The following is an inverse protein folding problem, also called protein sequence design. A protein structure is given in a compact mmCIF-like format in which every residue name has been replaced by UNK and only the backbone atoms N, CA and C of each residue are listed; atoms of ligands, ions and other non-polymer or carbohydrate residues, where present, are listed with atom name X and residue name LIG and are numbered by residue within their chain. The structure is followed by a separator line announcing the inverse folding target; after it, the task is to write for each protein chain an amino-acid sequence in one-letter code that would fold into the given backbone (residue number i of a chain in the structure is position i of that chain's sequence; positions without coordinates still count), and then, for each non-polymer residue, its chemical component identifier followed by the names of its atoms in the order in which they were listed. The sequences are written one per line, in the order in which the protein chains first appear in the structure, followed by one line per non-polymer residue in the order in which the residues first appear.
data_IF_519998752286
#
_entry.id   IF_519998752286
#
_cell.length_a   1.000
_cell.length_b   1.000
_cell.length_c   1.000
_cell.angle_alpha   90.00
_cell.angle_beta   90.00
_cell.angle_gamma   90.00
#
_symmetry.space_group_name_H-M   'P 1'
#
loop_
_entity.id
_entity.type
_entity.pdbx_description
1 polymer ?
#
# COMPACT_ATOMS: atom_id res chain seq x y z
N UNK A 1 -10.66 8.85 10.80
CA UNK A 1 -10.21 8.60 8.86
C UNK A 1 -8.76 7.95 9.02
N UNK A 2 -8.37 6.66 8.83
CA UNK A 2 -6.94 5.87 9.19
C UNK A 2 -6.61 6.04 7.51
N UNK A 3 -5.35 6.27 7.13
CA UNK A 3 -4.72 7.05 6.02
C UNK A 3 -3.31 5.44 6.00
N UNK A 4 -3.44 4.80 4.57
CA UNK A 4 -2.41 4.19 4.33
C UNK A 4 -0.95 4.32 3.42
N UNK A 5 -0.31 4.45 3.44
CA UNK A 5 0.88 4.26 2.26
C UNK A 5 1.04 2.99 1.72
N UNK A 6 1.52 2.93 0.22
CA UNK A 6 1.33 1.54 -0.36
C UNK A 6 2.80 2.39 -1.39
N UNK A 7 3.71 1.46 -2.08
CA UNK A 7 4.28 1.41 -3.19
C UNK A 7 4.19 1.16 -4.32
N UNK A 8 4.67 2.12 -5.25
CA UNK A 8 4.58 2.20 -6.19
C UNK A 8 4.51 0.55 -7.21
N UNK A 9 3.77 -0.14 -8.44
CA UNK A 9 4.11 -0.98 -8.75
C UNK A 9 5.10 -1.46 -9.74
N UNK A 10 5.60 -0.35 -10.38
CA UNK A 10 7.08 -0.29 -11.20
C UNK A 10 8.37 -0.08 -10.75
N UNK A 11 8.30 -0.25 -9.66
CA UNK A 11 9.61 0.07 -8.93
C UNK A 11 9.05 -1.18 -8.19
N UNK A 12 8.39 -1.44 -7.06
CA UNK A 12 8.37 -1.99 -5.70
C UNK A 12 7.73 -3.39 -6.15
N UNK A 13 8.27 -4.66 -5.67
CA UNK A 13 7.70 -5.67 -5.61
C UNK A 13 6.15 -5.80 -4.79
N UNK A 14 6.98 -5.60 -3.09
CA UNK A 14 4.79 -5.31 -2.77
C UNK A 14 3.96 -4.63 -3.60
N UNK A 15 4.42 -3.19 -4.04
CA UNK A 15 3.50 -2.34 -5.03
C UNK A 15 2.96 -3.48 -5.94
N UNK A 16 3.53 -3.83 -6.72
CA UNK A 16 3.13 -4.81 -7.57
C UNK A 16 2.09 -6.17 -7.38
N UNK A 17 2.72 -6.46 -5.72
CA UNK A 17 1.75 -7.56 -4.92
C UNK A 17 0.47 -6.94 -4.83
N UNK A 18 0.31 -5.50 -4.37
CA UNK A 18 -1.29 -4.80 -4.35
C UNK A 18 -1.85 -5.11 -5.54
N UNK A 19 -0.88 -4.53 -7.03
CA UNK A 19 -2.23 -4.41 -8.21
C UNK A 19 -2.75 -5.81 -8.86
N UNK A 20 -1.83 -6.77 -8.44
CA UNK A 20 -2.12 -8.35 -8.83
C UNK A 20 -3.07 -8.60 -7.43
N UNK A 21 -3.00 -8.47 -6.64
CA UNK A 21 -4.48 -8.66 -5.62
C UNK A 21 -5.50 -8.17 -5.91
N UNK A 22 -5.05 -6.70 -5.48
CA UNK A 22 -6.33 -5.90 -6.21
C UNK A 22 -7.49 -6.59 -7.27
N UNK A 23 -6.42 -6.76 -8.83
CA UNK A 23 -6.94 -7.76 -9.94
C UNK A 23 -7.65 -9.01 -9.75
N UNK A 24 -6.80 -9.89 -8.78
CA UNK A 24 -7.45 -11.11 -8.37
C UNK A 24 -8.69 -10.97 -7.67
N UNK A 25 -9.15 -9.96 -6.92
CA UNK A 25 -10.26 -10.00 -6.03
C UNK A 25 -11.50 -9.14 -6.80
N UNK A 26 -10.94 -8.01 -7.01
CA UNK A 26 -11.94 -7.53 -8.25
C UNK A 26 -12.63 -7.40 -9.52
N UNK A 27 -11.26 -8.97 -10.03
CA UNK A 27 -11.65 -8.41 -11.61
C UNK A 27 -11.91 -7.30 -12.45
N UNK A 28 -12.97 -7.42 -13.61
CA UNK A 28 -13.36 -5.95 -14.19
C UNK A 28 -13.28 -4.87 -13.17
N UNK A 29 -13.93 -5.65 -11.95
CA UNK A 29 -14.29 -4.15 -11.16
C UNK A 29 -13.19 -3.07 -10.07
N UNK A 30 -11.90 -3.89 -10.40
CA UNK A 30 -10.34 -3.36 -10.17
C UNK A 30 -10.47 -1.47 -10.15
N UNK A 31 -10.89 -0.73 -11.40
CA UNK A 31 -10.67 0.45 -11.35
C UNK A 31 -11.58 1.06 -10.09
N UNK A 32 -12.77 0.50 -9.81
CA UNK A 32 -13.55 1.02 -8.77
C UNK A 32 -12.96 1.26 -7.22
N UNK A 33 -12.71 -0.36 -7.40
CA UNK A 33 -11.68 -0.80 -5.91
C UNK A 33 -10.06 0.08 -6.06
N UNK A 34 -9.61 0.43 -7.01
CA UNK A 34 -8.94 1.61 -6.60
C UNK A 34 -9.28 3.02 -6.47
N UNK A 35 -10.05 3.80 -6.98
CA UNK A 35 -10.81 4.68 -7.07
C UNK A 35 -11.04 5.01 -5.42
N UNK A 36 -11.97 4.09 -4.73
CA UNK A 36 -12.22 4.03 -3.27
C UNK A 36 -11.14 3.68 -2.75
N UNK A 37 -10.11 3.31 -2.71
CA UNK A 37 -8.60 2.78 -1.88
C UNK A 37 -8.29 4.27 -2.59
N UNK A 38 -7.97 4.93 -3.50
CA UNK A 38 -7.40 6.10 -3.38
C UNK A 38 -7.80 7.14 -2.43
N UNK A 39 -8.69 7.53 -1.71
CA UNK A 39 -9.39 8.34 -0.79
C UNK A 39 -8.83 7.97 0.48
N UNK A 40 -7.96 6.86 0.64
CA UNK A 40 -7.45 6.44 1.92
C UNK A 40 -5.80 6.25 1.70
N UNK A 41 -5.35 6.34 0.43
CA UNK A 41 -3.92 6.63 0.26
C UNK A 41 -3.69 7.75 0.72
N UNK A 42 -2.60 8.07 1.21
CA UNK A 42 -1.90 9.15 1.86
C UNK A 42 -0.39 9.54 1.35
N UNK A 43 0.35 8.79 0.46
CA UNK A 43 1.09 8.75 -0.92
C UNK A 43 1.56 7.05 -1.06
N UNK A 44 2.14 7.20 -2.10
CA UNK A 44 2.52 6.19 -3.01
C UNK A 44 4.02 6.57 -3.27
N UNK A 45 5.35 5.30 -2.74
CA UNK A 45 6.30 5.91 -2.36
C UNK A 45 7.23 4.69 -3.40
N UNK A 46 8.27 4.90 -4.07
CA UNK A 46 9.37 4.05 -4.53
C UNK A 46 9.36 2.68 -4.34
N UNK A 47 9.29 2.33 -3.60
CA UNK A 47 9.69 1.06 -2.48
C UNK A 47 9.31 0.98 -0.93
N UNK A 48 9.13 -0.25 -0.88
CA UNK A 48 9.16 -0.54 0.20
C UNK A 48 9.51 0.16 1.57
N UNK A 49 10.91 0.03 1.09
CA UNK A 49 11.55 0.94 3.05
C UNK A 49 11.35 2.17 3.07
N UNK A 50 10.92 3.23 2.00
CA UNK A 50 10.60 4.46 2.34
C UNK A 50 9.64 4.74 2.74
N UNK A 51 8.26 3.69 2.73
CA UNK A 51 6.77 3.44 2.75
C UNK A 51 6.64 2.65 4.50
N UNK A 52 7.92 1.95 4.96
CA UNK A 52 8.02 1.22 6.11
C UNK A 52 8.69 2.18 6.99
N UNK A 53 9.50 3.13 6.67
CA UNK A 53 10.01 4.52 7.29
C UNK A 53 9.32 5.55 7.59
N UNK A 54 8.26 6.11 6.87
CA UNK A 54 6.87 6.34 7.31
C UNK A 54 6.12 6.05 8.19
N UNK A 55 5.71 4.98 8.36
CA UNK A 55 5.28 4.28 9.11
C UNK A 55 5.73 3.75 10.62
N UNK A 56 7.49 3.81 10.63
CA UNK A 56 7.78 3.55 11.91
C UNK A 56 8.14 4.94 12.79
N UNK A 57 8.24 6.01 11.85
CA UNK A 57 8.42 7.06 12.34
C UNK A 57 6.86 7.65 12.86
N UNK A 58 5.97 7.11 12.67
CA UNK A 58 4.14 7.92 13.14
C UNK A 58 4.17 8.65 11.85
N UNK A 59 4.64 9.02 11.20
CA UNK A 59 4.11 10.09 9.55
C UNK A 59 3.09 9.08 9.10
N UNK A 60 3.05 7.88 8.73
CA UNK A 60 1.62 7.03 8.66
C UNK A 60 1.09 6.19 9.58
N UNK A 61 -0.29 5.88 9.65
CA UNK A 61 -0.42 5.33 10.40
C UNK A 61 -0.65 4.18 9.77
N UNK A 62 -0.73 3.14 8.81
CA UNK A 62 -0.68 2.17 7.76
C UNK A 62 0.56 1.81 6.70
N UNK A 63 0.77 0.93 6.66
CA UNK A 63 1.48 0.71 5.25
C UNK A 63 0.98 -0.74 4.63
N UNK A 64 0.87 -0.65 3.40
CA UNK A 64 1.03 -2.23 2.78
C UNK A 64 2.23 -2.62 3.37
N UNK A 65 2.59 -3.85 3.53
CA UNK A 65 3.53 -4.96 3.93
C UNK A 65 3.31 -6.41 3.90
N UNK A 66 4.31 -7.29 4.51
CA UNK A 66 3.95 -8.67 4.52
C UNK A 66 3.79 -8.73 5.60
N UNK A 67 3.02 -10.54 5.73
CA UNK A 67 2.89 -11.18 7.00
C UNK A 67 3.95 -11.43 8.23
N UNK A 68 4.95 -11.53 7.77
CA UNK A 68 6.39 -11.54 8.78
C UNK A 68 7.04 -10.06 8.93
N UNK A 69 6.31 -9.30 8.25
CA UNK A 69 7.05 -7.83 8.46
C UNK A 69 6.21 -7.33 10.61
N UNK A 70 7.50 -6.79 11.70
CA UNK A 70 7.08 -6.29 12.39
C UNK A 70 5.72 -5.59 12.23
N UNK A 71 4.93 -5.64 13.41
CA UNK A 71 3.05 -5.19 13.80
C UNK A 71 3.58 -3.78 14.39
N UNK A 72 4.77 -4.01 15.24
CA UNK A 72 5.04 -2.57 16.43
C UNK A 72 6.37 -1.97 15.95
N UNK A 73 6.61 -1.04 16.29
CA UNK A 73 7.76 -0.23 16.73
C UNK A 73 7.00 0.99 17.62
#
# INVERSE_FOLDING_TARGET
DEKIVIQDPRTSTPGLGLLLWVKSVYGDKAPEAWAKLKAKVLTVTPGWSEAYGLFTKGEAPMVLSYTTSPAYH
#
